data_IF_867224232283
#
_entry.id   IF_867224232283
#
_cell.length_a   1.000
_cell.length_b   1.000
_cell.length_c   1.000
_cell.angle_alpha   90.00
_cell.angle_beta   90.00
_cell.angle_gamma   90.00
#
_symmetry.space_group_name_H-M   'P 1'
#
loop_
_entity.id
_entity.type
_entity.pdbx_description
1 polymer ?
#
# COMPACT_ATOMS: atom_id res chain seq x y z
N UNK A 1 13.27 8.21 0.22
CA UNK A 1 11.80 8.34 1.21
C UNK A 1 10.48 7.75 0.43
N UNK A 2 10.24 6.75 0.79
CA UNK A 2 8.70 6.38 0.67
C UNK A 2 7.64 7.19 1.40
N UNK A 3 6.70 7.63 0.20
CA UNK A 3 5.81 8.56 1.01
C UNK A 3 4.94 8.11 2.00
N UNK A 4 4.44 8.52 2.67
CA UNK A 4 3.46 8.53 4.22
C UNK A 4 2.20 8.36 3.36
N UNK A 5 1.14 7.62 4.00
CA UNK A 5 -0.12 7.24 3.44
C UNK A 5 -0.66 8.77 2.99
N UNK A 6 -0.47 9.98 4.09
CA UNK A 6 -0.89 11.27 3.95
C UNK A 6 -0.47 12.36 2.56
N UNK A 7 0.85 11.57 2.35
CA UNK A 7 2.01 11.97 1.24
C UNK A 7 1.63 12.02 -0.53
N UNK A 8 1.10 10.56 -0.27
CA UNK A 8 0.55 10.17 -1.40
C UNK A 8 -0.29 10.24 -2.36
N UNK A 9 0.25 10.63 -3.60
CA UNK A 9 -0.87 11.26 -4.67
C UNK A 9 -1.66 10.59 -5.12
N UNK A 10 -1.31 9.23 -5.16
CA UNK A 10 -2.50 8.32 -5.78
C UNK A 10 -3.40 7.94 -4.77
N UNK A 11 -3.03 7.97 -3.59
CA UNK A 11 -4.55 8.09 -2.27
C UNK A 11 -4.73 9.01 -2.85
N UNK A 12 -4.61 9.99 -2.36
CA UNK A 12 -5.03 11.71 -2.50
C UNK A 12 -6.13 11.81 -3.78
N UNK A 13 -5.85 11.65 -4.84
CA UNK A 13 -6.54 10.88 -6.40
C UNK A 13 -7.78 10.28 -5.86
N UNK A 14 -7.42 8.84 -5.28
CA UNK A 14 -8.28 7.83 -5.30
C UNK A 14 -9.67 8.42 -4.03
N UNK A 15 -9.06 9.26 -3.12
CA UNK A 15 -9.92 10.09 -2.01
C UNK A 15 -11.24 10.84 -2.67
N UNK A 16 -10.56 11.80 -3.45
CA UNK A 16 -10.73 12.97 -4.20
C UNK A 16 -11.97 12.27 -5.28
N UNK A 17 -11.85 10.91 -5.85
CA UNK A 17 -12.70 10.38 -6.63
C UNK A 17 -14.40 9.88 -5.78
N UNK A 18 -13.79 9.41 -4.34
CA UNK A 18 -14.59 8.88 -3.47
C UNK A 18 -15.56 9.91 -2.82
N UNK A 19 -15.01 11.64 -3.25
CA UNK A 19 -15.80 12.60 -2.19
C UNK A 19 -16.94 12.57 -2.64
N UNK A 20 -17.23 12.20 -3.97
CA UNK A 20 -18.42 12.55 -4.83
C UNK A 20 -18.34 14.10 -5.55
N UNK A 21 -17.51 14.74 -5.67
CA UNK A 21 -17.29 16.10 -6.39
C UNK A 21 -17.34 15.68 -7.75
N UNK A 22 -17.94 16.55 -8.60
CA UNK A 22 -18.09 16.61 -10.13
C UNK A 22 -17.00 16.59 -10.63
N UNK A 23 -17.05 16.02 -12.01
CA UNK A 23 -15.30 15.14 -12.06
C UNK A 23 -14.60 16.42 -12.60
N UNK A 24 -15.47 17.67 -12.91
CA UNK A 24 -14.62 18.87 -13.52
C UNK A 24 -13.95 19.95 -11.88
N UNK A 25 -14.33 19.47 -11.01
CA UNK A 25 -14.33 20.12 -10.17
C UNK A 25 -13.36 19.12 -9.26
N UNK A 26 -13.15 18.29 -9.44
CA UNK A 26 -12.17 16.83 -9.03
C UNK A 26 -11.11 17.20 -9.94
N UNK A 27 -11.69 17.71 -11.05
CA UNK A 27 -9.82 17.71 -11.70
C UNK A 27 -8.96 19.17 -11.28
N UNK A 28 -9.85 20.03 -11.14
CA UNK A 28 -9.08 21.18 -10.60
C UNK A 28 -8.70 21.16 -9.51
N UNK A 29 -9.24 20.19 -8.10
CA UNK A 29 -8.70 19.76 -6.55
C UNK A 29 -7.61 19.21 -6.74
N UNK A 30 -7.32 17.67 -8.24
CA UNK A 30 -6.40 17.80 -8.65
C UNK A 30 -5.06 18.15 -8.89
N UNK A 31 -5.38 19.20 -9.44
CA UNK A 31 -4.64 20.01 -10.08
C UNK A 31 -4.03 20.99 -9.51
N UNK A 32 -4.14 21.20 -8.42
CA UNK A 32 -4.41 22.35 -7.20
C UNK A 32 -3.39 21.91 -6.14
N UNK A 33 -3.68 20.86 -5.91
CA UNK A 33 -2.99 20.56 -4.30
C UNK A 33 -2.37 18.57 -4.57
N UNK A 34 -1.29 18.10 -4.38
CA UNK A 34 -0.84 16.99 -4.89
C UNK A 34 -1.11 15.87 -3.81
N UNK A 35 -1.55 16.50 -2.64
CA UNK A 35 -1.33 15.07 -1.22
C UNK A 35 -2.49 15.94 0.02
N UNK A 36 -2.99 14.74 0.26
CA UNK A 36 -3.99 14.77 1.45
C UNK A 36 -3.21 16.16 2.41
N UNK A 37 -2.20 15.63 2.68
CA UNK A 37 -1.30 16.64 3.57
C UNK A 37 -1.41 18.30 3.35
N UNK A 38 -0.63 18.37 1.84
CA UNK A 38 -1.37 19.15 1.56
C UNK A 38 -2.40 19.73 1.42
N UNK A 39 -3.75 19.46 1.43
CA UNK A 39 -5.30 19.24 2.11
C UNK A 39 -5.37 19.92 3.20
N UNK A 40 -5.21 19.31 4.14
CA UNK A 40 -5.12 19.46 5.77
C UNK A 40 -4.85 20.76 5.87
N UNK A 41 -3.79 21.54 5.23
CA UNK A 41 -2.87 22.68 5.64
C UNK A 41 -3.11 23.63 4.89
N UNK A 42 -4.16 23.50 3.80
CA UNK A 42 -4.45 24.55 2.69
C UNK A 42 -5.00 25.50 3.07
N UNK A 43 -5.96 25.58 4.39
CA UNK A 43 -5.99 27.37 5.11
C UNK A 43 -5.93 26.90 6.59
N UNK A 44 -6.03 27.95 6.80
CA UNK A 44 -5.83 28.58 8.47
C UNK A 44 -7.56 27.51 9.45
N UNK A 45 -8.03 27.23 8.26
CA UNK A 45 -9.24 26.33 9.34
C UNK A 45 -8.88 25.30 9.90
N UNK A 46 -9.10 24.80 10.92
CA UNK A 46 -9.75 23.38 11.57
C UNK A 46 -10.54 23.18 11.83
N UNK A 47 -10.74 21.70 12.06
CA UNK A 47 -12.21 21.79 12.29
C UNK A 47 -12.32 21.46 13.93
N UNK A 48 -13.40 22.19 14.27
CA UNK A 48 -14.11 22.93 15.36
C UNK A 48 -13.90 24.44 15.68
N UNK A 49 -13.45 24.90 14.27
CA UNK A 49 -13.43 26.70 14.45
C UNK A 49 -14.90 26.74 14.06
N UNK A 50 -15.39 28.18 14.35
CA UNK A 50 -16.37 28.49 14.05
C UNK A 50 -16.40 29.52 12.98
N UNK A 51 -15.64 29.84 12.00
CA UNK A 51 -15.32 30.34 11.04
C UNK A 51 -14.87 29.57 9.93
N UNK A 52 -15.61 29.24 8.82
CA UNK A 52 -15.35 28.17 7.31
C UNK A 52 -15.01 29.00 6.17
N UNK A 53 -15.02 30.55 6.26
CA UNK A 53 -14.65 31.36 5.28
C UNK A 53 -13.33 30.88 4.63
N UNK A 54 -12.04 30.97 5.55
CA UNK A 54 -10.76 30.53 5.15
C UNK A 54 -11.00 29.43 4.08
N UNK A 55 -11.45 28.29 4.25
CA UNK A 55 -11.58 26.87 3.76
C UNK A 55 -12.22 27.12 2.75
N UNK A 56 -13.54 28.13 2.48
CA UNK A 56 -14.24 28.44 1.30
C UNK A 56 -13.46 29.35 0.28
N UNK A 57 -12.67 30.24 0.76
CA UNK A 57 -12.27 31.08 -0.04
C UNK A 57 -10.98 30.21 -0.28
N UNK A 58 -10.29 29.14 -0.32
CA UNK A 58 -9.19 28.21 -0.99
C UNK A 58 -10.12 27.67 -1.64
N UNK A 59 -11.08 26.84 -1.64
CA UNK A 59 -12.07 26.05 -2.38
C UNK A 59 -12.26 26.71 -3.86
N UNK A 60 -12.83 28.04 -3.58
CA UNK A 60 -13.11 29.46 -4.26
C UNK A 60 -12.25 29.50 -5.65
N UNK A 61 -10.74 29.51 -4.72
CA UNK A 61 -9.41 29.58 -5.53
C UNK A 61 -8.84 28.90 -6.61
N UNK A 62 -9.20 27.76 -5.89
CA UNK A 62 -8.62 26.40 -6.51
C UNK A 62 -10.07 26.39 -7.87
N UNK A 63 -11.24 26.34 -7.20
CA UNK A 63 -12.38 26.13 -8.73
C UNK A 63 -12.07 27.10 -9.71
N UNK A 64 -11.66 28.74 -9.36
CA UNK A 64 -11.83 29.91 -10.37
C UNK A 64 -13.07 30.02 -10.43
N UNK A 65 -14.42 30.04 -9.46
CA UNK A 65 -15.77 30.15 -9.50
C UNK A 65 -16.22 30.08 -7.99
N UNK A 66 -17.27 30.26 -7.90
CA UNK A 66 -18.39 29.92 -6.77
C UNK A 66 -18.50 28.72 -7.00
N UNK A 67 -18.41 27.80 -5.52
CA UNK A 67 -18.87 26.32 -4.85
C UNK A 67 -20.23 26.48 -4.74
N UNK A 68 -21.18 25.57 -5.55
CA UNK A 68 -22.75 25.46 -5.29
C UNK A 68 -22.59 24.64 -4.17
N UNK A 69 -23.36 24.69 -3.07
CA UNK A 69 -23.97 24.07 -1.55
C UNK A 69 -23.13 22.38 -2.07
N UNK A 70 -23.79 21.85 -2.55
CA UNK A 70 -23.17 20.20 -2.38
C UNK A 70 -21.84 20.61 -2.32
N UNK A 71 -20.96 21.31 -4.09
CA UNK A 71 -19.91 20.67 -4.06
C UNK A 71 -19.37 21.44 -2.59
N UNK A 72 -19.45 22.20 -2.15
CA UNK A 72 -19.08 22.53 -0.74
C UNK A 72 -19.12 21.59 0.80
N UNK A 73 -19.96 20.88 0.49
CA UNK A 73 -20.46 19.84 1.07
C UNK A 73 -19.23 18.79 0.80
N UNK A 74 -19.31 18.22 -0.33
CA UNK A 74 -18.53 17.15 -0.77
C UNK A 74 -17.15 17.65 -0.06
N UNK A 75 -16.84 18.28 -0.83
CA UNK A 75 -15.06 19.30 -0.43
C UNK A 75 -15.35 19.20 1.33
N UNK A 76 -16.23 19.71 2.28
CA UNK A 76 -15.69 19.41 3.44
C UNK A 76 -15.60 18.16 4.57
N UNK A 77 -16.56 17.29 3.37
CA UNK A 77 -16.15 15.74 3.96
C UNK A 77 -14.41 15.66 3.18
N UNK A 78 -14.35 15.30 2.04
CA UNK A 78 -12.76 16.00 1.80
C UNK A 78 -11.88 16.32 2.90
N UNK A 79 -11.82 17.71 3.11
CA UNK A 79 -11.14 18.19 4.03
C UNK A 79 -11.63 17.69 5.29
N UNK A 80 -12.51 17.23 5.70
CA UNK A 80 -12.17 17.03 7.48
C UNK A 80 -11.67 15.59 7.19
N UNK A 81 -11.47 14.10 6.78
CA UNK A 81 -10.80 13.21 6.27
C UNK A 81 -9.26 13.28 6.01
N UNK A 82 -8.81 14.31 5.24
CA UNK A 82 -7.86 14.78 5.03
C UNK A 82 -7.08 15.26 6.34
N UNK A 83 -7.81 15.99 7.44
CA UNK A 83 -6.82 16.54 8.16
C UNK A 83 -7.16 15.63 9.49
N UNK A 84 -8.19 14.42 9.69
CA UNK A 84 -8.62 13.30 10.46
C UNK A 84 -7.23 12.63 10.17
N UNK A 85 -6.66 12.29 9.08
CA UNK A 85 -5.55 11.23 8.53
C UNK A 85 -4.26 11.86 8.81
N UNK A 86 -4.29 13.37 8.32
CA UNK A 86 -3.15 13.54 8.79
C UNK A 86 -2.79 14.10 10.40
N UNK A 87 -3.57 13.98 10.81
CA UNK A 87 -3.65 14.17 12.73
C UNK A 87 -3.29 12.94 13.21
N UNK A 88 -3.50 12.12 13.14
CA UNK A 88 -3.74 10.97 13.39
C UNK A 88 -2.33 10.43 13.01
N UNK A 89 -1.75 10.25 11.70
CA UNK A 89 -0.33 10.10 11.34
C UNK A 89 0.76 11.02 12.29
N UNK A 90 0.35 12.59 12.73
CA UNK A 90 1.11 12.79 13.20
C UNK A 90 1.51 12.66 14.63
N UNK A 91 0.56 12.09 15.20
CA UNK A 91 -0.14 11.28 16.67
C UNK A 91 0.66 10.60 16.70
N UNK A 92 0.98 9.51 15.98
CA UNK A 92 1.65 8.14 15.77
C UNK A 92 2.72 8.45 15.49
N UNK A 93 3.23 9.53 14.64
CA UNK A 93 4.87 9.68 14.66
C UNK A 93 5.36 10.23 15.92
N UNK A 94 4.39 10.71 16.75
CA UNK A 94 4.94 11.74 17.87
C UNK A 94 5.01 10.53 18.94
N UNK A 95 4.57 10.04 19.05
CA UNK A 95 3.94 8.62 20.23
C UNK A 95 4.89 7.80 19.64
N UNK A 96 5.60 7.18 18.85
CA UNK A 96 5.63 6.07 18.40
C UNK A 96 7.85 6.16 18.75
N UNK A 97 7.31 5.77 20.12
CA UNK A 97 9.03 4.87 20.95
C UNK A 97 8.76 3.60 20.40
N UNK A 98 9.77 3.16 19.50
CA UNK A 98 10.25 1.87 19.55
C UNK A 98 10.30 0.58 19.01
N UNK A 99 8.52 0.90 18.67
CA UNK A 99 8.11 -0.32 17.64
C UNK A 99 8.22 -0.23 16.02
N UNK A 100 9.04 -0.46 14.85
CA UNK A 100 9.46 -0.61 13.62
C UNK A 100 8.02 -1.44 13.28
N UNK A 101 6.16 -0.87 13.32
CA UNK A 101 5.57 -1.52 12.71
C UNK A 101 6.08 -1.60 11.30
N UNK A 102 6.16 -2.11 10.42
CA UNK A 102 6.23 -2.12 8.95
C UNK A 102 5.05 -1.80 8.36
N UNK A 103 4.84 -0.44 6.98
CA UNK A 103 3.67 -0.08 7.04
C UNK A 103 3.49 -0.98 5.75
N UNK A 104 2.06 -1.44 5.57
CA UNK A 104 1.85 -2.06 4.32
C UNK A 104 1.42 -0.90 3.41
N UNK A 105 1.48 -1.15 2.40
CA UNK A 105 0.87 -0.56 0.95
C UNK A 105 -0.45 -0.32 0.83
N UNK A 106 -0.92 0.25 0.50
CA UNK A 106 -2.28 0.99 0.28
C UNK A 106 -2.72 0.50 -1.22
N UNK A 107 -4.04 -0.12 -1.70
CA UNK A 107 -4.62 -0.63 -2.61
C UNK A 107 -4.25 0.86 -3.87
N UNK A 108 -4.81 1.89 -3.64
CA UNK A 108 -4.19 2.11 -4.55
C UNK A 108 -2.21 2.62 -5.05
N UNK A 109 -1.36 2.92 -4.08
CA UNK A 109 -0.05 2.96 -4.02
C UNK A 109 0.25 1.33 -4.77
N UNK A 110 -0.35 0.29 -4.22
CA UNK A 110 0.61 -0.99 -4.90
C UNK A 110 -0.04 -1.20 -6.60
N UNK A 111 -1.26 -0.68 -7.07
CA UNK A 111 -1.77 -0.33 -8.28
C UNK A 111 -1.30 0.44 -9.29
N UNK A 112 -0.19 1.60 -8.47
CA UNK A 112 0.62 2.51 -8.91
C UNK A 112 1.58 1.50 -9.50
N UNK A 113 2.80 1.37 -8.25
CA UNK A 113 3.55 0.36 -8.43
C UNK A 113 3.59 -0.84 -9.63
N UNK A 114 2.21 -1.44 -9.40
CA UNK A 114 2.42 -3.03 -10.14
C UNK A 114 2.19 -2.16 -12.02
N UNK A 115 1.52 -1.00 -12.33
CA UNK A 115 1.22 -0.54 -13.63
C UNK A 115 2.69 0.10 -14.10
N UNK A 116 3.51 0.96 -13.47
CA UNK A 116 5.06 1.13 -13.07
C UNK A 116 5.51 -0.15 -13.53
N UNK A 117 5.94 -1.10 -13.13
CA UNK A 117 6.39 -2.67 -13.03
C UNK A 117 5.81 -2.94 -14.40
N UNK A 118 4.68 -3.09 -14.43
CA UNK A 118 4.07 -3.82 -16.17
C UNK A 118 5.07 -2.75 -17.32
N UNK A 119 4.62 -1.29 -17.33
CA UNK A 119 4.99 -0.54 -18.19
C UNK A 119 6.83 -0.39 -18.87
N UNK A 120 7.30 -1.01 -17.59
CA UNK A 120 8.35 -1.17 -17.55
C UNK A 120 8.97 -2.74 -18.08
N UNK A 121 8.38 -3.36 -17.63
CA UNK A 121 8.44 -4.92 -17.94
C UNK A 121 8.04 -5.67 -18.79
N UNK A 122 8.22 -4.74 -20.14
CA UNK A 122 7.68 -5.71 -21.58
C UNK A 122 8.24 -6.51 -21.72
N UNK A 123 7.07 -7.63 -21.89
CA UNK A 123 7.62 -9.19 -22.26
C UNK A 123 7.86 -10.22 -20.80
N UNK A 124 7.45 -9.76 -19.84
CA UNK A 124 7.30 -10.68 -18.97
C UNK A 124 5.91 -10.50 -18.62
N UNK A 125 5.21 -12.28 -18.51
CA UNK A 125 3.89 -12.12 -18.02
C UNK A 125 3.72 -12.06 -16.62
N UNK A 126 3.40 -11.27 -16.13
CA UNK A 126 3.11 -11.64 -14.34
C UNK A 126 1.36 -11.78 -14.09
N UNK A 127 1.47 -13.01 -14.52
CA UNK A 127 0.54 -13.67 -14.05
C UNK A 127 -0.10 -14.92 -13.30
N UNK A 128 -0.61 -15.07 -12.60
CA UNK A 128 -0.79 -16.94 -11.86
C UNK A 128 0.08 -16.98 -10.99
N UNK A 129 0.39 -18.35 -11.40
CA UNK A 129 1.65 -18.49 -10.91
C UNK A 129 3.06 -17.35 -10.74
N UNK A 130 3.27 -16.57 -11.71
CA UNK A 130 4.32 -15.89 -11.55
C UNK A 130 3.95 -14.59 -10.41
N UNK A 131 3.25 -14.44 -10.54
CA UNK A 131 2.35 -12.78 -9.62
C UNK A 131 2.87 -13.30 -8.58
N UNK A 132 3.62 -12.37 -8.07
CA UNK A 132 4.01 -12.08 -6.23
C UNK A 132 2.95 -12.33 -5.68
N UNK A 133 2.72 -12.56 -4.50
CA UNK A 133 1.61 -11.88 -3.21
C UNK A 133 1.45 -10.38 -2.77
N UNK A 134 0.89 -10.09 -2.11
CA UNK A 134 0.98 -8.99 -1.72
C UNK A 134 1.50 -8.72 -0.60
N UNK A 135 1.60 -10.04 0.62
CA UNK A 135 2.06 -10.19 1.45
C UNK A 135 3.52 -10.35 1.07
N UNK A 136 3.97 -11.16 0.04
CA UNK A 136 5.51 -10.87 -0.12
C UNK A 136 5.61 -9.29 -0.21
N UNK A 137 5.29 -8.70 -1.51
CA UNK A 137 5.62 -7.25 -1.55
C UNK A 137 5.66 -6.23 -0.44
N UNK A 138 4.94 -6.38 0.17
CA UNK A 138 4.70 -5.96 1.49
C UNK A 138 6.06 -6.06 2.57
N UNK A 139 6.60 -7.24 2.47
CA UNK A 139 7.84 -7.57 3.08
C UNK A 139 9.10 -6.76 2.58
N UNK A 140 9.09 -7.14 1.32
CA UNK A 140 9.78 -6.49 0.35
C UNK A 140 10.24 -4.55 0.50
N UNK A 141 8.64 -4.10 0.53
CA UNK A 141 8.50 -2.65 0.61
C UNK A 141 9.46 -2.39 2.50
N UNK A 142 9.22 -3.26 3.25
CA UNK A 142 9.48 -2.90 4.91
C UNK A 142 10.84 -3.17 4.75
N UNK A 143 11.68 -3.76 4.10
CA UNK A 143 13.09 -3.94 4.16
C UNK A 143 13.52 -3.25 3.74
N UNK A 144 12.89 -2.19 2.54
CA UNK A 144 13.12 -0.87 1.99
C UNK A 144 13.22 0.15 3.31
N UNK A 145 12.13 0.19 3.63
CA UNK A 145 11.35 1.15 5.00
C UNK A 145 12.06 1.37 6.14
N UNK A 146 12.31 0.21 6.34
CA UNK A 146 13.63 -0.19 7.69
C UNK A 146 14.89 0.01 7.61
N UNK A 147 15.30 0.41 6.13
CA UNK A 147 16.63 1.02 5.62
C UNK A 147 17.67 -0.82 6.44
N UNK A 148 17.30 -1.76 6.49
CA UNK A 148 17.53 -3.32 6.74
C UNK A 148 17.37 -4.30 5.94
N UNK A 149 18.73 -4.48 5.25
CA UNK A 149 17.96 -5.30 4.20
C UNK A 149 17.97 -6.84 4.48
N UNK A 150 16.79 -7.78 4.82
CA UNK A 150 16.62 -8.84 5.41
C UNK A 150 16.55 -10.12 3.98
N UNK A 151 16.77 -11.12 4.62
CA UNK A 151 16.89 -12.17 3.74
C UNK A 151 15.43 -12.31 3.33
N UNK A 152 14.97 -12.84 1.91
CA UNK A 152 13.62 -13.20 1.41
C UNK A 152 13.72 -14.44 1.36
N UNK A 153 13.41 -15.47 2.07
CA UNK A 153 13.88 -16.99 1.95
C UNK A 153 12.88 -17.30 0.45
N UNK A 154 13.46 -18.82 -0.20
CA UNK A 154 12.65 -18.85 -0.95
C UNK A 154 11.02 -19.55 -0.75
N UNK A 155 10.81 -20.08 0.60
CA UNK A 155 9.74 -20.56 0.69
C UNK A 155 8.41 -19.18 1.63
N UNK A 156 9.28 -18.44 1.75
CA UNK A 156 8.31 -17.16 1.78
C UNK A 156 7.65 -16.20 0.52
N UNK A 157 8.05 -16.58 -0.93
CA UNK A 157 8.01 -15.88 -2.01
C UNK A 157 7.05 -16.52 -2.46
N UNK A 158 5.65 -16.52 -1.63
CA UNK A 158 4.07 -16.87 -2.18
C UNK A 158 3.46 -16.25 -3.46
N UNK A 159 2.84 -16.87 -4.23
CA UNK A 159 1.76 -16.14 -5.58
C UNK A 159 0.44 -15.72 -5.01
N UNK A 160 -0.02 -15.12 -5.62
CA UNK A 160 -0.94 -14.06 -5.41
C UNK A 160 -2.25 -15.25 -5.29
N UNK A 161 -1.93 -16.41 -6.20
CA UNK A 161 -3.25 -17.67 -6.18
C UNK A 161 -2.75 -18.10 -5.10
N UNK A 162 -1.88 -18.61 -4.12
CA UNK A 162 -1.73 -19.01 -3.22
C UNK A 162 -2.20 -18.07 -1.57
N UNK A 163 -2.03 -16.78 -1.87
CA UNK A 163 -2.56 -15.93 -1.02
C UNK A 163 -4.18 -15.71 -1.01
N UNK A 164 -4.72 -15.89 -2.36
CA UNK A 164 -6.46 -15.94 -2.51
C UNK A 164 -6.92 -17.25 -1.56
N UNK A 165 -5.89 -18.48 -1.80
CA UNK A 165 -6.59 -19.54 -1.47
C UNK A 165 -6.48 -19.92 -0.01
N UNK A 166 -5.33 -19.14 0.48
CA UNK A 166 -5.00 -19.51 1.94
C UNK A 166 -6.29 -18.31 2.69
N UNK A 167 -6.51 -17.15 2.30
CA UNK A 167 -6.91 -16.22 2.59
C UNK A 167 -8.54 -16.78 2.95
N UNK A 168 -9.22 -18.08 2.08
CA UNK A 168 -10.67 -18.84 2.03
C UNK A 168 -10.11 -19.94 3.08
N UNK A 169 -9.15 -20.17 3.16
CA UNK A 169 -8.82 -21.04 4.55
C UNK A 169 -8.82 -20.80 5.96
N UNK A 170 -9.20 -19.49 5.86
CA UNK A 170 -8.52 -19.34 7.53
C UNK A 170 -9.94 -19.56 8.31
N UNK A 171 -9.61 -20.22 8.99
CA UNK A 171 -10.82 -21.34 9.92
C UNK A 171 -10.73 -20.68 11.22
N UNK A 172 -11.57 -19.82 11.60
CA UNK A 172 -11.36 -18.77 13.12
C UNK A 172 -12.05 -19.73 14.22
N UNK A 173 -10.97 -20.42 14.83
CA UNK A 173 -11.29 -21.34 15.95
C UNK A 173 -11.61 -20.49 17.26
N UNK A 174 -12.65 -20.31 17.48
CA UNK A 174 -13.39 -19.87 19.30
C UNK A 174 -12.99 -21.13 20.22
N UNK A 175 -12.01 -20.62 20.98
CA UNK A 175 -12.11 -21.44 22.40
C UNK A 175 -12.46 -20.42 23.72
N UNK A 176 -13.10 -20.93 24.31
CA UNK A 176 -13.45 -20.56 25.46
C UNK A 176 -12.24 -20.79 26.54
N UNK A 177 -11.83 -19.46 27.36
CA UNK A 177 -10.97 -19.99 28.07
C UNK A 177 -11.56 -20.27 29.46
N UNK A 178 -11.51 -21.50 30.33
CA UNK A 178 -12.24 -22.65 30.72
C UNK A 178 -12.26 -21.29 32.38
N UNK A 179 -10.82 -21.05 33.10
CA UNK A 179 -11.17 -20.08 33.95
C UNK A 179 -11.70 -18.72 33.97
N UNK A 180 -12.04 -17.98 32.68
CA UNK A 180 -12.35 -16.67 33.14
C UNK A 180 -13.83 -16.43 31.88
N UNK A 181 -14.52 -17.86 31.28
CA UNK A 181 -15.44 -17.58 30.48
C UNK A 181 -15.33 -16.38 29.11
N UNK A 182 -14.14 -16.00 29.20
CA UNK A 182 -13.72 -15.29 27.66
C UNK A 182 -13.51 -16.32 26.67
N UNK A 183 -14.26 -15.25 25.65
CA UNK A 183 -14.00 -16.18 24.51
C UNK A 183 -12.53 -15.75 23.62
N UNK A 184 -11.59 -16.41 23.53
CA UNK A 184 -10.41 -16.24 22.66
C UNK A 184 -10.58 -16.92 21.38
N UNK A 185 -10.36 -15.82 20.41
CA UNK A 185 -10.36 -16.08 18.73
C UNK A 185 -9.39 -16.40 18.63
N UNK A 186 -8.81 -17.35 18.26
CA UNK A 186 -7.58 -17.71 17.61
C UNK A 186 -7.39 -17.98 16.50
N UNK A 187 -7.31 -16.97 15.78
CA UNK A 187 -6.45 -16.97 13.89
C UNK A 187 -5.38 -17.54 14.33
N UNK A 188 -5.36 -18.51 13.95
CA UNK A 188 -3.79 -19.51 13.73
C UNK A 188 -3.96 -19.44 12.18
N UNK A 189 -3.88 -18.32 11.37
CA UNK A 189 -3.05 -18.68 9.86
C UNK A 189 -1.91 -19.46 9.81
N UNK A 190 -1.66 -20.36 9.18
CA UNK A 190 -0.96 -21.50 8.64
C UNK A 190 -0.05 -20.65 8.28
N UNK A 191 1.60 -19.96 7.62
CA UNK A 191 2.50 -19.27 7.21
C UNK A 191 1.73 -20.09 5.59
N UNK A 192 1.57 -19.82 4.72
CA UNK A 192 1.53 -20.08 3.09
C UNK A 192 3.14 -20.43 3.27
N UNK A 193 3.66 -21.41 2.84
CA UNK A 193 4.79 -21.59 2.02
C UNK A 193 4.66 -21.64 0.63
N UNK A 194 5.73 -21.05 -0.59
CA UNK A 194 6.11 -21.63 -1.35
C UNK A 194 6.50 -22.91 -1.76
N UNK A 195 6.28 -23.90 -2.29
CA UNK A 195 7.05 -25.14 -2.58
C UNK A 195 8.62 -24.70 -3.10
N UNK A 196 9.38 -25.45 -2.81
CA UNK A 196 10.80 -25.47 -3.09
C UNK A 196 11.05 -27.68 -3.28
N UNK A 197 10.11 -27.82 -3.25
CA UNK A 197 10.58 -29.74 -4.27
C UNK A 197 11.09 -29.68 -5.11
N UNK A 198 10.61 -29.26 -6.11
CA UNK A 198 11.13 -29.08 -7.79
C UNK A 198 11.94 -27.94 -7.95
N UNK A 199 13.03 -28.37 -9.27
CA UNK A 199 13.47 -27.07 -9.41
C UNK A 199 12.64 -25.99 -10.60
N UNK A 200 11.40 -26.82 -10.63
CA UNK A 200 10.88 -25.46 -11.60
C UNK A 200 9.56 -24.49 -10.27
N UNK A 201 9.24 -24.90 -9.42
CA UNK A 201 9.13 -24.14 -7.77
C UNK A 201 10.06 -23.49 -7.94
N UNK A 202 11.43 -23.84 -7.16
CA UNK A 202 12.37 -22.97 -7.06
C UNK A 202 12.67 -21.37 -8.07
N UNK A 203 12.65 -21.94 -9.69
CA UNK A 203 12.32 -20.86 -11.09
C UNK A 203 11.22 -20.00 -10.26
N UNK A 204 10.10 -20.34 -9.88
CA UNK A 204 8.81 -19.83 -10.01
C UNK A 204 8.91 -18.95 -8.67
N UNK A 205 10.04 -19.39 -7.10
CA UNK A 205 9.86 -19.09 -6.29
C UNK A 205 11.22 -17.76 -6.44
N UNK A 206 11.96 -17.88 -7.16
CA UNK A 206 13.10 -16.47 -7.47
C UNK A 206 12.39 -15.57 -8.22
N UNK A 207 11.52 -16.25 -9.45
CA UNK A 207 10.91 -15.04 -10.35
C UNK A 207 10.16 -14.47 -9.68
N UNK A 208 9.42 -14.69 -8.82
CA UNK A 208 8.15 -13.81 -7.43
C UNK A 208 9.35 -12.93 -7.11
N UNK A 209 10.27 -13.63 -6.14
CA UNK A 209 10.57 -12.78 -5.53
C UNK A 209 11.53 -11.60 -6.31
N UNK A 210 12.06 -11.64 -7.23
CA UNK A 210 12.48 -10.47 -8.47
C UNK A 210 11.55 -9.57 -8.58
N UNK A 211 10.20 -10.17 -8.93
CA UNK A 211 9.09 -9.44 -9.34
C UNK A 211 8.82 -8.47 -8.03
N UNK A 212 8.54 -8.96 -6.43
CA UNK A 212 8.26 -8.27 -5.30
C UNK A 212 9.17 -7.39 -5.24
N UNK A 213 10.83 -7.26 -5.26
CA UNK A 213 11.68 -5.82 -5.01
C UNK A 213 11.65 -5.39 -6.08
N UNK A 214 11.61 -5.29 -7.59
CA UNK A 214 11.55 -4.33 -8.22
C UNK A 214 9.85 -3.09 -7.89
N UNK A 215 9.22 -3.19 -7.16
CA UNK A 215 7.96 -2.40 -6.90
C UNK A 215 8.65 -1.44 -5.37
N UNK A 216 9.35 -2.47 -4.80
CA UNK A 216 9.65 -2.30 -3.45
C UNK A 216 11.33 -0.90 -3.67
N UNK A 217 11.29 -0.97 -5.13
CA UNK A 217 12.76 -0.11 -5.02
C UNK A 217 14.31 -0.57 -4.20
N UNK A 218 14.29 -2.10 -3.85
CA UNK A 218 15.17 -2.60 -3.43
C UNK A 218 16.49 -2.98 -4.65
N UNK A 219 15.97 -3.63 -5.23
CA UNK A 219 16.73 -4.22 -6.88
C UNK A 219 16.04 -4.08 -8.02
N UNK A 220 16.56 -3.92 -9.36
CA UNK A 220 15.92 -3.61 -10.61
C UNK A 220 15.33 -5.35 -10.47
N UNK A 221 14.16 -5.88 -11.31
CA UNK A 221 14.32 -7.05 -12.00
C UNK A 221 15.03 -7.40 -12.76
N UNK A 222 15.53 -6.77 -13.79
CA UNK A 222 16.72 -7.69 -14.65
C UNK A 222 17.96 -8.20 -13.92
N UNK A 223 18.31 -7.58 -12.85
CA UNK A 223 19.53 -8.18 -12.44
C UNK A 223 19.49 -8.59 -11.37
N UNK A 224 18.14 -8.86 -10.52
CA UNK A 224 17.74 -10.15 -9.84
C UNK A 224 17.53 -11.23 -10.48
N UNK A 225 16.90 -11.10 -11.51
CA UNK A 225 16.71 -12.35 -12.59
C UNK A 225 18.38 -12.88 -13.22
N UNK A 226 19.04 -12.20 -13.57
CA UNK A 226 20.25 -12.51 -13.54
C UNK A 226 21.21 -13.27 -12.66
N UNK A 227 20.52 -12.89 -10.89
CA UNK A 227 21.63 -13.22 -10.13
C UNK A 227 20.99 -14.51 -9.74
N UNK A 228 19.08 -14.51 -9.89
CA UNK A 228 18.61 -16.23 -9.84
C UNK A 228 19.12 -17.50 -10.95
N UNK A 229 19.07 -16.77 -12.11
CA UNK A 229 20.05 -17.50 -13.72
C UNK A 229 20.70 -17.99 -12.72
N UNK A 230 22.10 -17.40 -12.69
CA UNK A 230 22.91 -17.63 -11.85
C UNK A 230 23.10 -19.01 -10.79
N UNK A 231 22.26 -18.59 -9.69
CA UNK A 231 22.19 -19.31 -8.60
C UNK A 231 21.99 -21.15 -9.10
N UNK A 232 21.00 -20.68 -10.16
CA UNK A 232 20.26 -22.31 -10.90
C UNK A 232 21.08 -23.09 -11.91
N UNK A 233 21.93 -22.04 -12.31
CA UNK A 233 22.93 -22.59 -12.92
C UNK A 233 23.72 -23.52 -12.20
N UNK A 234 24.48 -22.56 -11.14
CA UNK A 234 24.96 -23.47 -10.09
C UNK A 234 24.76 -25.00 -9.54
N UNK A 235 23.53 -24.86 -9.41
CA UNK A 235 22.80 -26.32 -8.74
C UNK A 235 22.36 -26.93 -9.81
N UNK A 236 22.17 -26.80 -11.07
CA UNK A 236 22.45 -27.76 -12.39
C UNK A 236 23.67 -28.48 -12.58
N UNK A 237 24.90 -27.56 -12.41
CA UNK A 237 25.99 -28.02 -12.31
C UNK A 237 26.73 -28.90 -11.70
N UNK A 238 25.87 -29.47 -9.79
CA UNK A 238 26.23 -30.24 -9.18
C UNK A 238 25.71 -31.74 -9.54
#
# INVERSE_FOLDING_TARGET
MAASYSDSQSVFQARVDASGLPKDDATKVKSSVSSLRQLAFISSFTPGQADEAPLMAALKSMLGRGAELAVQASFRALYHEAYAIVTSELKQKIEKSEEPASRRLTQPERAERYEKQKTKLVGVLIKNQSEPSEALVDKAVACYESNELRYLSWEACTSREQEVGSDRRKDTRFTVDENSGRLKVETKGAEEKASTVSEVHVLQALQRRSLAMDPANIVEYSLMQQWSDRLLRAKMQE
#
